data_IF_434613000284
#
_entry.id   IF_434613000284
#
_cell.length_a   1.000
_cell.length_b   1.000
_cell.length_c   1.000
_cell.angle_alpha   90.00
_cell.angle_beta   90.00
_cell.angle_gamma   90.00
#
_symmetry.space_group_name_H-M   'P 1'
#
loop_
_entity.id
_entity.type
_entity.pdbx_description
1 polymer ?
#
# COMPACT_ATOMS: atom_id res chain seq x y z
N UNK A 1 1.24 -5.87 5.26
CA UNK A 1 2.26 -5.09 6.53
C UNK A 1 2.85 -6.29 7.25
N UNK A 2 4.37 -5.99 7.19
CA UNK A 2 5.63 -6.59 7.96
C UNK A 2 5.02 -7.78 9.38
N UNK A 3 5.14 -8.60 9.08
CA UNK A 3 4.89 -9.61 10.21
C UNK A 3 6.07 -9.62 10.57
N UNK A 4 5.83 -9.21 12.14
CA UNK A 4 6.71 -9.51 12.87
C UNK A 4 7.19 -7.82 13.50
N UNK A 5 7.29 -7.10 12.48
CA UNK A 5 7.85 -5.96 12.93
C UNK A 5 6.71 -4.81 13.25
N UNK A 6 8.00 -3.88 14.30
CA UNK A 6 6.77 -2.60 14.98
C UNK A 6 7.50 -1.40 14.78
N UNK A 7 7.28 -0.88 13.82
CA UNK A 7 7.91 0.92 13.62
C UNK A 7 7.18 1.81 14.30
N UNK A 8 8.09 2.43 15.54
CA UNK A 8 7.62 3.38 16.59
C UNK A 8 8.39 4.41 16.09
N UNK A 9 7.57 5.64 15.96
CA UNK A 9 8.18 6.88 15.94
C UNK A 9 8.11 7.83 17.19
N UNK A 10 9.00 7.83 18.11
CA UNK A 10 9.60 8.60 19.58
C UNK A 10 10.83 9.08 19.60
N UNK A 11 10.92 10.24 20.70
CA UNK A 11 11.64 11.07 21.09
C UNK A 11 12.33 10.09 22.25
N UNK A 12 11.77 9.30 22.77
CA UNK A 12 12.08 8.61 23.96
C UNK A 12 11.95 6.88 24.07
N UNK A 13 12.64 6.78 23.04
CA UNK A 13 13.05 5.10 22.86
C UNK A 13 13.12 4.00 23.92
N UNK A 14 13.72 4.93 25.56
CA UNK A 14 14.05 4.23 26.47
C UNK A 14 12.68 3.95 27.25
N UNK A 15 11.42 4.91 27.03
CA UNK A 15 10.34 4.72 27.99
C UNK A 15 9.12 3.52 27.42
N UNK A 16 9.35 3.72 25.93
CA UNK A 16 8.95 2.39 25.19
C UNK A 16 9.59 1.04 25.54
N UNK A 17 11.00 1.07 25.40
CA UNK A 17 11.31 -0.49 25.64
C UNK A 17 10.71 -0.82 26.87
N UNK A 18 10.65 0.12 28.41
CA UNK A 18 10.28 0.12 29.29
C UNK A 18 8.82 -0.38 29.41
N UNK A 19 8.16 -0.11 28.35
CA UNK A 19 6.54 -0.28 28.39
C UNK A 19 6.48 -1.56 28.07
N UNK A 20 7.30 -1.71 26.82
CA UNK A 20 7.24 -3.00 25.78
C UNK A 20 7.30 -4.61 26.26
N UNK A 21 8.28 -4.06 27.24
CA UNK A 21 8.80 -5.28 28.66
C UNK A 21 7.64 -5.59 29.38
N UNK A 22 6.09 -5.17 29.28
CA UNK A 22 5.50 -5.06 30.50
C UNK A 22 3.99 -6.23 29.62
N UNK A 23 4.63 -5.92 27.85
CA UNK A 23 3.75 -7.18 26.84
C UNK A 23 3.68 -8.28 27.12
N UNK A 24 2.92 -9.49 27.42
CA UNK A 24 3.51 -10.41 27.94
C UNK A 24 3.58 -11.51 26.07
N UNK A 25 3.19 -11.11 25.14
CA UNK A 25 3.46 -11.20 23.81
C UNK A 25 4.75 -10.68 23.02
N UNK A 26 5.29 -10.24 23.36
CA UNK A 26 6.16 -9.55 22.76
C UNK A 26 7.72 -10.46 23.13
N UNK A 27 7.78 -10.81 22.05
CA UNK A 27 8.93 -12.13 22.20
C UNK A 27 10.79 -11.49 22.28
N UNK A 28 10.98 -10.40 21.79
CA UNK A 28 12.43 -9.92 21.61
C UNK A 28 12.19 -8.59 20.78
N UNK A 29 13.21 -7.56 21.02
CA UNK A 29 13.77 -6.73 20.52
C UNK A 29 14.90 -7.26 19.39
N UNK A 30 14.47 -6.78 18.29
CA UNK A 30 15.57 -6.31 17.31
C UNK A 30 16.33 -5.81 17.75
N UNK A 31 17.36 -6.48 18.01
CA UNK A 31 19.17 -5.62 18.25
C UNK A 31 20.25 -6.10 18.95
N UNK A 32 21.40 -5.96 18.30
CA UNK A 32 23.08 -6.77 18.55
C UNK A 32 22.91 -6.54 20.03
N UNK A 33 22.57 -6.26 20.44
CA UNK A 33 22.27 -6.07 21.97
C UNK A 33 21.25 -5.87 22.29
N UNK A 34 20.58 -6.69 23.53
CA UNK A 34 19.35 -7.07 23.37
C UNK A 34 18.30 -5.43 24.17
N UNK A 35 19.42 -4.70 24.44
CA UNK A 35 18.58 -3.73 24.64
C UNK A 35 18.55 -2.37 24.17
N UNK A 36 18.63 -2.34 22.75
CA UNK A 36 18.53 -1.27 21.56
C UNK A 36 17.66 -1.69 20.79
N UNK A 37 16.54 0.05 20.59
CA UNK A 37 16.30 -0.23 18.72
C UNK A 37 17.43 -0.47 17.86
N UNK A 38 16.71 -1.16 16.56
CA UNK A 38 17.39 -0.67 15.15
C UNK A 38 17.09 0.42 14.53
N UNK A 39 17.81 1.53 14.14
CA UNK A 39 16.80 2.76 14.31
C UNK A 39 17.03 2.64 12.27
N UNK A 40 15.34 2.93 11.48
CA UNK A 40 15.33 2.83 10.44
C UNK A 40 16.45 4.14 9.52
N UNK A 41 16.70 3.03 8.45
CA UNK A 41 17.73 4.08 7.76
C UNK A 41 17.11 5.49 7.40
N UNK A 42 17.83 6.45 7.07
CA UNK A 42 16.48 7.96 6.51
C UNK A 42 15.97 7.69 5.46
N UNK A 43 16.41 7.11 3.94
CA UNK A 43 15.85 7.07 3.18
C UNK A 43 14.19 5.99 3.01
N UNK A 44 14.20 5.12 3.93
CA UNK A 44 13.55 4.01 4.60
C UNK A 44 12.26 4.68 5.34
N UNK A 45 12.57 5.95 6.36
CA UNK A 45 11.83 6.12 6.86
C UNK A 45 10.50 7.21 6.26
N UNK A 46 11.40 8.37 5.44
CA UNK A 46 11.01 9.00 4.00
C UNK A 46 9.94 8.40 3.61
N UNK A 47 10.38 7.08 2.82
CA UNK A 47 9.67 6.68 2.36
C UNK A 47 8.18 6.12 3.10
N UNK A 48 8.28 5.43 4.00
CA UNK A 48 6.94 4.87 4.95
C UNK A 48 5.95 6.52 5.24
N UNK A 49 6.80 7.23 5.33
CA UNK A 49 6.22 8.93 5.90
C UNK A 49 5.42 9.05 4.87
N UNK A 50 5.99 9.17 3.50
CA UNK A 50 4.96 9.27 2.01
C UNK A 50 4.06 8.51 2.23
N UNK A 51 4.28 7.24 2.58
CA UNK A 51 2.60 6.21 2.06
C UNK A 51 1.72 6.24 3.45
N UNK A 52 2.16 6.99 4.65
CA UNK A 52 1.01 6.85 5.66
C UNK A 52 0.24 7.78 5.75
N UNK A 53 -0.94 7.90 6.02
CA UNK A 53 -1.70 9.47 6.23
C UNK A 53 -1.83 9.53 7.63
N UNK A 54 -2.52 11.16 7.61
CA UNK A 54 -2.33 10.89 9.20
C UNK A 54 -2.84 10.49 10.32
N UNK A 55 -3.23 9.38 10.19
CA UNK A 55 -3.82 8.18 11.23
C UNK A 55 -2.62 6.91 11.27
N UNK A 56 -1.09 7.33 10.85
CA UNK A 56 -0.53 6.06 10.68
C UNK A 56 -0.90 5.06 9.58
N UNK A 57 -1.46 4.94 8.85
CA UNK A 57 -2.20 4.02 7.91
C UNK A 57 -1.57 4.37 6.31
N UNK A 58 -1.50 2.98 6.06
CA UNK A 58 -1.23 2.40 4.61
C UNK A 58 -2.83 2.65 3.69
N UNK A 59 -3.28 3.45 3.13
CA UNK A 59 -4.04 3.36 2.52
C UNK A 59 -4.15 2.44 1.52
N UNK A 60 -5.56 2.18 0.56
CA UNK A 60 -5.83 1.32 -0.48
C UNK A 60 -5.11 2.27 -1.47
N UNK A 61 -4.73 1.50 -2.19
CA UNK A 61 -4.24 2.25 -3.78
C UNK A 61 -5.08 1.61 -4.56
N UNK A 62 -5.72 2.13 -5.64
CA UNK A 62 -5.90 2.40 -6.97
C UNK A 62 -5.55 2.35 -7.87
N UNK A 63 -5.72 1.47 -9.38
CA UNK A 63 -4.90 1.61 -10.50
C UNK A 63 -5.30 0.88 -11.41
N UNK A 64 -5.07 1.49 -12.78
CA UNK A 64 -5.33 0.37 -14.23
C UNK A 64 -4.60 -1.10 -14.57
N UNK A 65 -4.74 -1.59 -15.08
CA UNK A 65 -3.97 -2.88 -15.85
C UNK A 65 -4.12 -2.84 -17.17
N UNK A 66 -3.04 -2.50 -17.88
CA UNK A 66 -3.16 -2.75 -19.63
C UNK A 66 -1.91 -3.57 -20.25
N UNK A 67 -2.30 -5.05 -20.73
CA UNK A 67 -1.65 -6.03 -20.30
C UNK A 67 -0.95 -5.86 -19.53
N UNK A 68 0.45 -6.04 -19.06
CA UNK A 68 1.29 -6.49 -18.87
C UNK A 68 1.75 -5.06 -17.68
N UNK A 69 1.30 -4.18 -18.08
CA UNK A 69 1.27 -2.60 -17.30
C UNK A 69 0.56 -2.55 -16.62
N UNK A 70 0.76 -1.69 -15.05
CA UNK A 70 0.44 -1.37 -14.07
C UNK A 70 0.37 0.21 -14.12
N UNK A 71 -0.39 1.14 -13.70
CA UNK A 71 -0.74 2.28 -13.55
C UNK A 71 -1.56 2.75 -12.48
N UNK A 72 -0.95 3.08 -11.64
CA UNK A 72 -1.50 3.75 -10.07
C UNK A 72 -2.01 5.08 -10.51
N UNK A 73 -3.25 4.95 -10.08
CA UNK A 73 -3.84 6.62 -10.16
C UNK A 73 -4.20 7.23 -9.16
N UNK A 74 -4.36 6.44 -7.75
CA UNK A 74 -4.26 6.93 -6.59
C UNK A 74 -3.93 6.22 -5.51
N UNK A 75 -3.89 6.80 -4.63
CA UNK A 75 -3.10 6.68 -3.22
C UNK A 75 -1.54 6.44 -3.07
N UNK A 76 -1.41 5.94 -1.92
CA UNK A 76 0.30 5.64 -1.53
C UNK A 76 1.19 5.02 -2.75
N UNK A 77 0.91 4.59 -3.31
CA UNK A 77 1.52 3.90 -4.30
C UNK A 77 1.83 4.44 -5.73
N UNK A 78 1.01 6.03 -5.84
CA UNK A 78 0.95 6.65 -6.67
C UNK A 78 2.75 6.94 -6.84
N UNK A 79 3.09 6.44 -8.72
CA UNK A 79 4.72 7.28 -9.00
C UNK A 79 5.41 6.35 -8.05
N UNK A 80 5.10 4.99 -7.57
CA UNK A 80 5.99 3.67 -6.77
C UNK A 80 5.56 2.61 -7.42
N UNK A 81 5.49 2.67 -8.94
CA UNK A 81 4.96 1.41 -9.66
C UNK A 81 6.17 0.47 -9.64
N UNK A 82 7.27 1.24 -9.73
CA UNK A 82 8.70 0.15 -10.07
C UNK A 82 8.89 -0.54 -8.82
N UNK A 83 8.53 -0.69 -8.10
CA UNK A 83 8.75 -1.18 -6.54
C UNK A 83 7.44 -2.55 -6.20
N UNK A 84 6.42 -2.45 -7.09
CA UNK A 84 5.57 -3.24 -6.94
C UNK A 84 6.17 -5.11 -7.73
N UNK A 85 7.02 -5.60 -6.75
CA UNK A 85 7.12 -6.66 -7.50
C UNK A 85 5.95 -8.34 -7.56
N UNK A 86 5.17 -7.67 -7.20
CA UNK A 86 4.13 -8.80 -7.38
C UNK A 86 2.32 -8.32 -7.28
N UNK A 87 1.45 -8.50 -7.69
CA UNK A 87 -0.10 -8.16 -7.32
C UNK A 87 -1.00 -9.27 -7.31
N UNK A 88 -1.81 -9.33 -6.69
CA UNK A 88 -2.64 -10.16 -5.65
C UNK A 88 -4.18 -9.45 -6.18
N UNK A 89 -4.39 -9.74 -7.21
CA UNK A 89 -6.21 -8.93 -7.71
C UNK A 89 -7.22 -9.70 -7.02
N UNK A 90 -6.95 -11.11 -6.52
CA UNK A 90 -7.98 -11.85 -5.62
C UNK A 90 -8.39 -10.89 -4.00
N UNK A 91 -7.23 -10.89 -4.04
CA UNK A 91 -7.27 -10.16 -2.32
C UNK A 91 -6.81 -8.65 -2.32
N UNK A 92 -6.61 -8.03 -3.11
CA UNK A 92 -6.83 -6.28 -3.51
C UNK A 92 -5.55 -6.06 -3.07
N UNK A 93 -4.46 -7.08 -3.58
CA UNK A 93 -2.89 -6.38 -2.61
C UNK A 93 -2.19 -6.15 -3.37
N UNK A 94 -0.92 -5.73 -3.00
CA UNK A 94 0.44 -5.39 -3.59
C UNK A 94 1.53 -6.17 -2.81
N UNK A 95 2.20 -6.67 -3.09
CA UNK A 95 3.78 -6.78 -2.47
C UNK A 95 4.86 -6.10 -3.00
N UNK A 96 5.60 -4.98 -1.92
CA UNK A 96 6.79 -4.32 -2.47
C UNK A 96 8.18 -4.82 -1.74
N UNK A 97 8.81 -5.22 -2.77
CA UNK A 97 10.07 -5.67 -2.81
C UNK A 97 10.98 -4.63 -1.98
N UNK A 98 10.83 -3.87 -0.41
CA UNK A 98 11.89 -2.93 0.48
C UNK A 98 13.32 -3.99 1.21
N UNK A 99 14.51 -3.50 0.82
CA UNK A 99 15.49 -3.80 1.51
C UNK A 99 14.77 -3.40 2.74
N UNK A 100 15.56 -4.15 3.73
CA UNK A 100 15.28 -3.80 5.16
C UNK A 100 16.24 -4.40 5.94
N UNK A 101 17.54 -3.83 6.71
CA UNK A 101 18.38 -4.16 7.34
C UNK A 101 19.05 -5.09 7.04
N UNK A 102 19.48 -4.69 5.59
CA UNK A 102 20.55 -5.46 4.39
C UNK A 102 19.41 -7.11 3.57
N UNK A 103 18.91 -6.67 4.65
CA UNK A 103 17.74 -8.38 3.69
C UNK A 103 16.59 -7.90 3.21
N UNK A 104 16.04 -8.23 1.94
CA UNK A 104 15.26 -7.90 0.84
C UNK A 104 14.01 -8.41 1.72
N UNK A 105 13.09 -7.52 2.27
CA UNK A 105 11.35 -7.64 3.02
C UNK A 105 10.34 -7.42 1.94
N UNK A 106 9.60 -8.60 1.73
CA UNK A 106 8.21 -8.48 1.15
C UNK A 106 6.91 -7.52 1.89
N UNK A 107 6.52 -6.62 1.53
CA UNK A 107 5.31 -5.40 2.02
C UNK A 107 4.35 -5.94 1.83
N UNK A 108 3.45 -6.59 1.91
CA UNK A 108 1.90 -6.19 1.45
C UNK A 108 1.23 -5.11 1.44
N UNK A 109 0.92 -4.64 0.75
CA UNK A 109 -0.35 -3.41 1.04
C UNK A 109 -1.63 -3.39 0.28
N UNK A 110 -2.39 -2.72 0.79
CA UNK A 110 -3.66 -2.65 -0.10
C UNK A 110 -3.89 -2.10 -1.64
N UNK A 111 -3.77 -3.02 -3.06
CA UNK A 111 -3.86 -2.19 -4.20
C UNK A 111 -5.20 -3.03 -4.73
N UNK A 112 -6.27 -2.15 -5.25
CA UNK A 112 -7.09 -1.84 -5.77
C UNK A 112 -6.39 -1.69 -7.74
N UNK A 113 -7.06 -3.24 -8.49
CA UNK A 113 -6.44 -3.21 -10.30
C UNK A 113 -7.61 -3.48 -10.94
N UNK A 114 -8.19 -2.71 -12.04
CA UNK A 114 -8.83 -2.99 -12.83
C UNK A 114 -8.54 -2.79 -13.85
N UNK A 115 -9.15 -3.87 -14.96
CA UNK A 115 -8.32 -3.51 -16.77
C UNK A 115 -9.21 -2.28 -17.22
N UNK A 116 -8.38 -1.99 -17.69
CA UNK A 116 -8.44 -0.55 -18.71
C UNK A 116 -9.55 -0.56 -19.99
N UNK A 117 -9.71 -1.60 -20.63
CA UNK A 117 -10.85 -2.59 -21.11
C UNK A 117 -12.80 -2.51 -20.57
N UNK A 118 -12.17 -2.50 -19.36
CA UNK A 118 -13.56 -2.28 -18.36
C UNK A 118 -14.02 -0.90 -18.51
N UNK A 119 -13.15 -0.62 -18.03
CA UNK A 119 -13.98 1.01 -18.20
C UNK A 119 -14.15 1.58 -19.49
N UNK A 120 -13.31 1.34 -20.57
CA UNK A 120 -13.36 2.18 -21.92
C UNK A 120 -15.17 0.84 -22.65
N UNK A 121 -15.55 -0.38 -21.63
CA UNK A 121 -16.60 -1.09 -21.94
C UNK A 121 -17.71 -0.28 -21.40
N UNK A 122 -17.96 -0.28 -19.93
CA UNK A 122 -18.68 0.67 -18.79
C UNK A 122 -19.43 2.14 -19.54
N UNK A 123 -17.99 2.57 -19.94
CA UNK A 123 -18.59 4.23 -20.61
C UNK A 123 -19.11 4.08 -22.34
N UNK A 124 -18.95 3.22 -23.10
CA UNK A 124 -18.98 2.89 -23.85
C UNK A 124 -21.35 2.23 -24.20
N UNK A 125 -20.73 1.90 -23.20
CA UNK A 125 -22.51 0.64 -23.11
C UNK A 125 -23.55 1.99 -21.97
N UNK A 126 -22.86 2.28 -21.10
CA UNK A 126 -23.54 4.00 -20.90
C UNK A 126 -23.62 5.09 -21.74
N UNK A 127 -22.83 5.52 -22.31
CA UNK A 127 -22.98 5.79 -23.53
C UNK A 127 -24.24 5.85 -24.59
N UNK A 128 -24.68 4.46 -25.19
CA UNK A 128 -25.29 3.93 -25.94
C UNK A 128 -26.58 3.61 -25.25
N UNK A 129 -26.56 3.60 -23.69
CA UNK A 129 -27.74 3.59 -22.84
C UNK A 129 -28.52 5.02 -23.00
N UNK A 130 -27.74 6.21 -22.85
CA UNK A 130 -27.62 7.61 -22.89
C UNK A 130 -28.34 8.02 -24.03
N UNK A 131 -27.58 7.63 -25.69
CA UNK A 131 -28.20 7.36 -26.99
C UNK A 131 -29.44 6.75 -26.66
N UNK A 132 -29.78 5.86 -26.33
CA UNK A 132 -31.32 5.41 -26.92
C UNK A 132 -32.13 5.75 -25.93
N UNK A 133 -31.92 6.47 -24.99
CA UNK A 133 -32.94 7.04 -24.24
C UNK A 133 -33.64 8.43 -25.14
N UNK A 134 -32.48 9.03 -25.31
CA UNK A 134 -32.54 10.05 -25.90
C UNK A 134 -33.01 10.50 -27.09
N UNK A 135 -33.28 9.38 -27.98
CA UNK A 135 -33.94 8.70 -29.02
C UNK A 135 -35.38 8.45 -29.10
N UNK A 136 -35.64 7.69 -28.27
CA UNK A 136 -36.85 7.50 -27.73
C UNK A 136 -37.70 8.43 -27.39
N UNK A 137 -37.14 9.61 -26.46
CA UNK A 137 -37.89 10.84 -26.30
C UNK A 137 -38.14 11.80 -27.24
N UNK A 138 -37.63 11.72 -28.12
CA UNK A 138 -37.51 12.92 -29.56
C UNK A 138 -38.87 12.03 -30.79
N UNK A 139 -39.37 10.90 -30.68
CA UNK A 139 -40.32 10.01 -31.20
C UNK A 139 -41.91 9.69 -30.38
N UNK A 140 -41.87 10.88 -29.71
CA UNK A 140 -43.39 11.08 -29.27
C UNK A 140 -43.14 12.45 -29.54
#
# INVERSE_FOLDING_TARGET
MFPGYIFIDTDTPEQVYEALKNVPAFTSLLGRDKDSFVPIERSKEELFREMVNDNYEIAMSCGLIEGDKVTITDGPLAGKEAMICKINRHKRTATLNVEMFGDKAGVTVGLEVVENWTITIIENFQKKIRYNIIFNRNLL
#
